data_IF_094861171014
#
_entry.id   IF_094861171014
#
_cell.length_a   1.000
_cell.length_b   1.000
_cell.length_c   1.000
_cell.angle_alpha   90.00
_cell.angle_beta   90.00
_cell.angle_gamma   90.00
#
_symmetry.space_group_name_H-M   'P 1'
#
loop_
_entity.id
_entity.type
_entity.pdbx_description
1 polymer ?
#
# COMPACT_ATOMS: atom_id res chain seq x y z
N UNK A 1 -38.34 74.25 -25.07
CA UNK A 1 -38.35 73.24 -24.45
C UNK A 1 -37.49 72.40 -25.25
N UNK A 2 -35.86 72.26 -25.58
CA UNK A 2 -35.26 70.94 -26.47
C UNK A 2 -33.80 70.52 -25.59
N UNK A 3 -34.32 69.33 -26.30
CA UNK A 3 -32.80 68.51 -26.68
C UNK A 3 -31.76 68.20 -25.98
N UNK A 4 -31.25 67.34 -25.58
CA UNK A 4 -29.79 66.68 -25.62
C UNK A 4 -30.36 65.12 -25.55
N UNK A 5 -29.84 64.22 -26.15
CA UNK A 5 -29.66 62.90 -26.16
C UNK A 5 -28.90 62.40 -25.57
N UNK A 6 -28.89 61.27 -24.72
CA UNK A 6 -28.20 60.53 -24.22
C UNK A 6 -27.84 59.12 -24.72
N UNK A 7 -26.58 58.30 -25.14
CA UNK A 7 -26.30 57.57 -25.86
C UNK A 7 -26.06 56.29 -25.09
N UNK A 8 -26.27 55.33 -25.45
CA UNK A 8 -26.42 54.01 -24.65
C UNK A 8 -24.73 53.36 -24.41
N UNK A 9 -24.28 53.65 -23.70
CA UNK A 9 -23.25 52.75 -23.34
C UNK A 9 -23.24 51.26 -22.50
N UNK A 10 -23.75 50.23 -23.17
CA UNK A 10 -23.17 48.64 -22.86
C UNK A 10 -21.76 48.38 -22.68
N UNK A 11 -21.98 48.18 -20.78
CA UNK A 11 -20.72 47.89 -20.47
C UNK A 11 -20.76 46.21 -20.14
N UNK A 12 -20.25 45.54 -21.03
CA UNK A 12 -19.78 44.01 -20.93
C UNK A 12 -18.55 43.37 -19.97
N UNK A 13 -19.38 43.26 -18.74
CA UNK A 13 -17.66 42.60 -18.05
C UNK A 13 -17.01 41.88 -18.62
N UNK A 14 -16.11 42.14 -18.81
CA UNK A 14 -14.95 41.21 -19.22
C UNK A 14 -14.28 40.23 -17.76
N UNK A 15 -14.95 39.29 -17.73
CA UNK A 15 -14.01 38.12 -16.50
C UNK A 15 -12.25 38.01 -17.05
N UNK A 16 -11.61 38.84 -16.29
CA UNK A 16 -9.69 38.18 -16.20
C UNK A 16 -10.00 37.33 -15.24
N UNK A 17 -10.14 35.91 -15.90
CA UNK A 17 -9.55 35.24 -15.27
C UNK A 17 -8.22 34.51 -15.09
N UNK A 18 -7.80 35.04 -13.56
CA UNK A 18 -6.24 34.87 -13.04
C UNK A 18 -6.41 33.55 -12.89
N UNK A 19 -5.40 32.57 -13.61
CA UNK A 19 -4.97 31.20 -13.50
C UNK A 19 -3.45 31.79 -12.61
N UNK A 20 -3.63 31.34 -11.26
CA UNK A 20 -2.95 30.88 -10.29
C UNK A 20 -2.45 29.54 -10.40
N UNK A 21 -1.29 29.27 -11.64
CA UNK A 21 -0.16 28.74 -11.47
C UNK A 21 -0.07 27.62 -10.55
N UNK A 22 -0.87 27.08 -9.75
CA UNK A 22 -0.47 25.87 -9.11
C UNK A 22 0.82 24.94 -8.93
N UNK A 23 2.44 25.59 -8.86
CA UNK A 23 3.52 24.78 -9.07
C UNK A 23 3.02 23.31 -8.25
N UNK A 24 2.67 22.26 -9.52
CA UNK A 24 2.94 20.83 -9.12
C UNK A 24 4.11 20.63 -8.67
N UNK A 25 3.87 19.76 -7.43
CA UNK A 25 5.20 19.19 -6.67
C UNK A 25 5.55 18.41 -7.52
N UNK A 26 6.72 18.20 -7.85
CA UNK A 26 7.51 17.18 -9.23
C UNK A 26 7.19 16.07 -8.78
N UNK A 27 6.65 15.47 -9.54
CA UNK A 27 6.23 13.79 -9.67
C UNK A 27 7.43 12.91 -9.24
N UNK A 28 7.88 12.05 -8.94
CA UNK A 28 9.08 11.28 -8.49
C UNK A 28 9.33 10.31 -9.99
N UNK A 29 9.79 11.40 -10.88
CA UNK A 29 9.83 10.57 -12.43
C UNK A 29 10.78 10.84 -12.68
N UNK A 30 11.60 11.57 -12.21
CA UNK A 30 12.97 12.41 -13.02
C UNK A 30 14.32 11.32 -13.03
N UNK A 31 14.41 9.96 -12.75
CA UNK A 31 15.90 9.39 -12.30
C UNK A 31 15.76 8.08 -13.13
N UNK A 32 14.68 7.55 -14.35
CA UNK A 32 14.52 6.78 -14.95
C UNK A 32 15.28 6.48 -16.07
N UNK A 33 16.33 7.78 -16.36
CA UNK A 33 16.49 7.74 -18.14
C UNK A 33 17.78 7.64 -18.69
N UNK A 34 18.36 8.21 -17.54
CA UNK A 34 20.35 7.86 -18.31
C UNK A 34 20.45 6.64 -18.69
N UNK A 35 20.97 6.32 -19.37
CA UNK A 35 22.08 5.40 -19.85
C UNK A 35 23.03 5.15 -18.93
N UNK A 36 23.00 3.41 -18.55
CA UNK A 36 24.66 2.98 -17.87
C UNK A 36 26.01 3.62 -18.76
N UNK A 37 26.70 3.75 -17.99
CA UNK A 37 27.90 4.25 -18.07
C UNK A 37 28.56 3.26 -19.03
N UNK A 38 29.78 3.24 -19.90
CA UNK A 38 30.04 2.28 -20.89
C UNK A 38 30.62 1.43 -19.98
N UNK A 39 31.28 1.30 -19.05
CA UNK A 39 32.10 0.63 -18.16
C UNK A 39 31.32 -0.14 -17.21
N UNK A 40 29.82 0.49 -17.04
CA UNK A 40 28.94 -0.15 -16.36
C UNK A 40 27.63 -1.06 -16.92
N UNK A 41 27.52 -1.85 -15.72
CA UNK A 41 26.47 -2.90 -16.14
C UNK A 41 25.27 -2.61 -14.91
N UNK A 42 24.20 -1.58 -15.99
CA UNK A 42 23.25 -1.68 -14.48
C UNK A 42 22.18 -2.99 -14.12
N UNK A 43 21.97 -3.29 -13.11
CA UNK A 43 21.16 -4.50 -13.03
C UNK A 43 19.19 -3.57 -12.54
N UNK A 44 18.38 -3.89 -12.91
CA UNK A 44 16.70 -2.89 -12.94
C UNK A 44 16.66 -4.00 -11.72
N UNK A 45 16.17 -3.10 -10.50
CA UNK A 45 15.64 -4.31 -9.22
C UNK A 45 13.87 -3.95 -8.78
N UNK A 46 12.96 -4.26 -9.49
CA UNK A 46 11.76 -3.83 -8.53
C UNK A 46 10.95 -4.42 -7.53
N UNK A 47 10.96 -3.88 -6.70
CA UNK A 47 10.42 -4.72 -5.17
C UNK A 47 9.24 -4.10 -4.51
N UNK A 48 8.56 -4.52 -3.72
CA UNK A 48 7.72 -3.98 -3.28
C UNK A 48 7.78 -3.24 -2.27
N UNK A 49 7.03 -2.04 -1.90
CA UNK A 49 7.12 -0.51 -1.75
C UNK A 49 7.55 -0.64 -0.06
N UNK A 50 7.09 -1.50 0.72
CA UNK A 50 7.11 -1.57 1.63
C UNK A 50 8.41 -1.81 2.95
N UNK A 51 9.61 -2.52 1.78
CA UNK A 51 10.67 -3.29 1.79
C UNK A 51 11.69 -1.25 1.78
N UNK A 52 11.27 -0.27 1.26
CA UNK A 52 11.74 1.07 0.01
C UNK A 52 12.87 1.46 1.57
N UNK A 53 13.01 1.38 2.51
CA UNK A 53 14.00 2.03 3.33
C UNK A 53 15.31 0.73 3.10
N UNK A 54 15.02 0.19 3.67
CA UNK A 54 15.87 -1.24 3.73
C UNK A 54 16.69 -1.46 2.51
N UNK A 55 15.36 -1.58 1.53
CA UNK A 55 16.42 -1.61 -0.09
C UNK A 55 16.95 -0.50 -0.43
N UNK A 56 16.66 0.75 0.24
CA UNK A 56 17.59 1.92 -0.61
C UNK A 56 18.67 1.42 0.17
N UNK A 57 18.95 1.65 1.31
CA UNK A 57 20.42 1.95 2.03
C UNK A 57 21.03 0.55 1.70
N UNK A 58 20.66 -0.64 1.70
CA UNK A 58 21.82 -1.81 1.31
C UNK A 58 21.85 -1.70 -0.62
N UNK A 59 20.99 -1.16 -1.24
CA UNK A 59 21.89 -0.83 -3.02
C UNK A 59 22.19 0.33 -2.27
N UNK A 60 22.32 1.56 -1.84
CA UNK A 60 23.00 2.44 -1.95
C UNK A 60 24.68 1.90 -1.54
N UNK A 61 24.71 0.99 -0.33
CA UNK A 61 26.07 0.51 0.56
C UNK A 61 26.79 -0.13 -0.97
N UNK A 62 25.81 -1.07 -1.38
CA UNK A 62 26.01 -2.29 -2.66
C UNK A 62 26.87 -0.94 -3.64
N UNK A 63 26.19 0.15 -4.61
CA UNK A 63 26.77 1.10 -5.54
C UNK A 63 27.91 1.61 -5.18
N UNK A 64 28.29 1.66 -3.80
CA UNK A 64 29.23 3.18 -3.01
C UNK A 64 30.20 1.31 -2.92
N UNK A 65 30.63 0.17 -2.99
CA UNK A 65 31.41 -1.04 -2.78
C UNK A 65 31.99 -0.73 -3.77
N UNK A 66 31.84 -0.46 -5.36
CA UNK A 66 32.67 -0.26 -6.51
C UNK A 66 32.48 -2.17 -6.91
N UNK A 67 31.65 -2.72 -6.55
CA UNK A 67 31.67 -4.28 -7.16
C UNK A 67 31.51 -3.96 -8.61
N UNK A 68 32.68 -5.08 -9.29
CA UNK A 68 32.71 -5.16 -10.21
C UNK A 68 32.54 -7.22 -10.60
N UNK A 69 32.59 -7.13 -12.16
CA UNK A 69 32.09 -8.19 -12.71
C UNK A 69 33.33 -8.61 -12.91
N UNK A 70 33.92 -9.93 -13.23
CA UNK A 70 35.01 -10.79 -13.18
C UNK A 70 35.69 -10.31 -15.04
N UNK A 71 34.56 -9.04 -16.06
CA UNK A 71 35.74 -8.64 -16.72
C UNK A 71 35.65 -7.16 -16.49
N UNK A 72 35.58 -6.89 -14.93
CA UNK A 72 36.48 -5.50 -14.64
C UNK A 72 35.12 -4.01 -14.89
N UNK A 73 33.87 -4.63 -15.54
CA UNK A 73 33.00 -3.67 -15.33
C UNK A 73 32.42 -3.19 -14.20
N UNK A 74 31.70 -2.30 -13.74
CA UNK A 74 31.25 -1.80 -12.47
C UNK A 74 29.91 -2.30 -12.56
N UNK A 75 29.13 -2.96 -11.62
CA UNK A 75 27.85 -3.36 -11.59
C UNK A 75 27.23 -1.93 -10.34
N UNK A 76 26.07 -1.90 -11.12
CA UNK A 76 25.16 -0.67 -10.44
C UNK A 76 23.99 -1.37 -10.55
N UNK A 77 23.26 -1.03 -9.24
CA UNK A 77 21.59 -1.64 -9.28
C UNK A 77 20.70 -0.54 -9.22
N UNK A 78 20.09 -0.12 -9.79
CA UNK A 78 18.69 0.30 -9.77
C UNK A 78 17.75 0.19 -9.40
N UNK A 79 17.30 0.40 -8.12
CA UNK A 79 15.75 -0.34 -7.14
C UNK A 79 14.84 0.56 -7.17
N UNK A 80 13.38 0.16 -7.60
CA UNK A 80 12.53 0.66 -7.82
C UNK A 80 11.18 -0.05 -7.20
N UNK A 81 10.62 0.82 -6.18
CA UNK A 81 9.76 0.40 -5.49
C UNK A 81 8.38 0.27 -5.68
N UNK A 82 7.58 -0.89 -5.64
CA UNK A 82 6.20 -1.08 -6.36
C UNK A 82 5.58 -1.30 -5.77
N UNK A 83 3.86 -1.67 -6.59
CA UNK A 83 3.38 -2.63 -5.59
C UNK A 83 3.91 -3.95 -6.03
N UNK A 84 3.46 -5.26 -5.20
CA UNK A 84 4.01 -6.69 -5.71
C UNK A 84 3.67 -7.53 -6.53
N UNK A 85 2.02 -6.71 -7.18
CA UNK A 85 1.42 -7.51 -7.86
C UNK A 85 1.70 -6.49 -8.83
N UNK A 86 2.04 -5.25 -9.35
CA UNK A 86 3.00 -4.45 -10.43
C UNK A 86 3.68 -5.13 -10.52
N UNK A 87 5.23 -5.47 -9.96
CA UNK A 87 6.13 -5.76 -9.65
C UNK A 87 5.87 -7.44 -10.83
N UNK A 88 5.19 -8.18 -10.89
CA UNK A 88 4.93 -9.07 -11.41
C UNK A 88 4.15 -9.34 -12.85
N UNK A 89 2.98 -7.91 -12.96
CA UNK A 89 2.51 -7.51 -13.81
C UNK A 89 3.31 -7.09 -14.73
N UNK A 90 4.10 -5.99 -14.58
CA UNK A 90 5.25 -5.86 -15.70
C UNK A 90 5.86 -6.45 -16.37
N UNK A 91 6.75 -7.28 -15.28
CA UNK A 91 7.46 -8.11 -15.94
C UNK A 91 6.71 -9.32 -17.01
N UNK A 92 5.37 -9.68 -16.50
CA UNK A 92 4.59 -10.51 -17.52
C UNK A 92 4.29 -10.41 -18.91
N UNK A 93 4.16 -8.66 -18.79
CA UNK A 93 3.97 -8.34 -19.70
C UNK A 93 4.68 -8.29 -20.75
N UNK A 94 6.06 -7.94 -20.06
CA UNK A 94 7.04 -7.36 -21.06
C UNK A 94 6.61 -5.30 -20.60
N UNK A 95 6.35 -5.03 -19.90
CA UNK A 95 6.16 -4.01 -20.02
C UNK A 95 7.57 -3.06 -19.54
N UNK A 96 8.17 -4.45 -18.10
CA UNK A 96 9.36 -4.11 -17.77
C UNK A 96 10.61 -5.24 -18.08
N UNK A 97 11.47 -4.91 -18.11
CA UNK A 97 12.73 -5.75 -17.95
C UNK A 97 13.64 -5.98 -17.11
N UNK A 98 13.18 -6.11 -15.55
CA UNK A 98 13.76 -6.09 -14.43
C UNK A 98 14.81 -7.57 -14.30
N UNK A 99 15.82 -7.42 -13.96
CA UNK A 99 16.82 -8.09 -13.51
C UNK A 99 16.35 -8.87 -12.55
N UNK A 100 16.40 -8.54 -11.47
CA UNK A 100 15.96 -8.40 -10.13
C UNK A 100 14.61 -8.52 -9.57
N UNK A 101 13.76 -9.28 -9.25
CA UNK A 101 12.59 -8.63 -8.29
C UNK A 101 12.42 -9.50 -7.05
N UNK A 102 11.47 -8.62 -5.86
CA UNK A 102 11.39 -8.77 -4.82
C UNK A 102 10.18 -8.13 -4.43
N UNK A 103 9.07 -9.39 -4.93
CA UNK A 103 8.00 -9.08 -4.47
C UNK A 103 7.79 -9.30 -2.79
N UNK A 104 6.52 -8.40 -2.39
CA UNK A 104 6.15 -8.88 -0.95
C UNK A 104 6.18 -10.57 -0.34
N UNK A 105 5.63 -11.59 -1.59
CA UNK A 105 5.22 -12.46 -1.15
C UNK A 105 5.31 -13.11 -2.53
N UNK A 106 5.28 -14.86 -2.22
CA UNK A 106 5.70 -15.96 -3.30
C UNK A 106 3.99 -15.55 -3.80
N UNK A 107 2.72 -15.40 -3.44
CA UNK A 107 1.93 -15.78 -3.90
C UNK A 107 1.85 -15.01 -5.87
N UNK A 108 1.93 -13.92 -5.66
CA UNK A 108 2.54 -12.85 -7.08
C UNK A 108 3.29 -13.79 -8.11
N UNK A 109 4.39 -14.11 -7.58
CA UNK A 109 5.40 -15.15 -8.19
C UNK A 109 4.64 -16.30 -8.97
N UNK A 110 3.96 -17.22 -7.88
CA UNK A 110 3.20 -17.96 -8.16
C UNK A 110 2.41 -17.46 -9.28
N UNK A 111 1.51 -16.99 -9.61
CA UNK A 111 0.61 -16.33 -10.49
C UNK A 111 1.07 -15.70 -11.61
N UNK A 112 2.03 -15.10 -11.43
CA UNK A 112 2.87 -14.24 -12.65
C UNK A 112 3.71 -15.62 -13.59
N UNK A 113 4.31 -16.95 -12.92
CA UNK A 113 4.43 -17.94 -13.07
C UNK A 113 3.76 -18.59 -13.84
N UNK A 114 2.29 -19.36 -13.46
CA UNK A 114 0.53 -19.74 -13.72
C UNK A 114 1.00 -18.72 -15.14
N UNK A 115 0.61 -17.85 -15.25
CA UNK A 115 0.63 -16.83 -16.47
C UNK A 115 1.45 -16.75 -17.33
N UNK A 116 2.41 -16.94 -16.98
CA UNK A 116 3.60 -17.18 -18.09
C UNK A 116 3.87 -18.53 -18.94
N UNK A 117 3.37 -19.56 -17.93
CA UNK A 117 3.23 -20.81 -18.17
C UNK A 117 1.86 -21.07 -19.25
N UNK A 118 1.50 -20.67 -19.18
CA UNK A 118 -0.16 -20.67 -20.04
C UNK A 118 0.46 -19.77 -21.19
N UNK A 119 1.21 -19.04 -21.64
CA UNK A 119 0.99 -18.11 -22.56
C UNK A 119 2.60 -18.69 -23.50
N UNK A 120 3.45 -19.18 -22.73
CA UNK A 120 5.05 -19.45 -23.22
C UNK A 120 5.78 -20.67 -22.94
N UNK A 121 4.67 -21.76 -22.40
CA UNK A 121 5.52 -22.49 -21.42
C UNK A 121 6.57 -22.87 -20.94
N UNK A 122 7.00 -21.71 -20.37
CA UNK A 122 7.96 -22.03 -19.17
C UNK A 122 7.51 -20.80 -17.92
N UNK A 123 8.28 -21.06 -17.01
CA UNK A 123 8.15 -19.78 -15.90
C UNK A 123 8.90 -18.63 -16.10
N UNK A 124 8.37 -17.19 -16.05
CA UNK A 124 9.28 -15.78 -15.87
C UNK A 124 10.12 -15.87 -14.97
N UNK A 125 10.27 -16.06 -13.63
CA UNK A 125 10.59 -16.37 -12.57
C UNK A 125 11.41 -17.28 -11.99
N UNK A 126 12.86 -17.46 -12.06
CA UNK A 126 13.30 -18.84 -11.57
C UNK A 126 13.05 -19.37 -10.02
N UNK A 127 14.39 -19.62 -9.12
CA UNK A 127 14.08 -20.05 -7.93
C UNK A 127 14.47 -18.31 -7.23
N UNK A 128 13.68 -18.84 -6.16
CA UNK A 128 13.23 -17.76 -5.14
C UNK A 128 14.06 -18.03 -3.76
N UNK A 129 13.95 -17.30 -2.78
CA UNK A 129 14.43 -17.35 -1.94
C UNK A 129 13.86 -16.02 -1.07
N UNK A 130 13.54 -16.36 0.81
CA UNK A 130 12.94 -15.40 1.21
C UNK A 130 14.08 -14.98 2.11
N UNK A 131 14.04 -13.40 1.97
CA UNK A 131 15.45 -12.51 2.07
C UNK A 131 15.02 -12.05 3.70
N UNK A 132 13.34 -11.54 4.15
CA UNK A 132 12.84 -11.18 5.09
C UNK A 132 11.45 -11.01 5.13
N UNK A 133 10.84 -11.63 6.60
CA UNK A 133 9.81 -11.77 6.92
C UNK A 133 9.05 -10.82 8.06
N UNK A 134 8.03 -10.21 7.58
CA UNK A 134 6.94 -9.37 7.83
C UNK A 134 5.22 -9.32 8.09
N UNK A 135 5.50 -9.94 9.31
CA UNK A 135 3.62 -10.15 9.20
C UNK A 135 3.00 -8.79 8.61
N UNK A 136 1.50 -9.39 8.31
CA UNK A 136 0.72 -8.07 7.79
C UNK A 136 -0.09 -8.24 9.18
N UNK A 137 -0.19 -7.05 9.55
CA UNK A 137 -0.84 -6.55 10.95
C UNK A 137 -1.99 -5.60 10.75
N UNK A 138 -3.16 -5.30 11.72
CA UNK A 138 -4.10 -4.01 11.76
C UNK A 138 -3.34 -2.90 12.68
N UNK A 139 -2.63 -1.90 11.22
CA UNK A 139 -1.93 -0.74 12.10
C UNK A 139 -3.20 -0.08 12.71
N UNK A 140 -3.08 0.48 13.58
CA UNK A 140 -4.20 1.47 14.46
C UNK A 140 -3.31 2.64 15.20
N UNK A 141 -4.25 3.41 15.19
CA UNK A 141 -3.75 4.78 16.59
C UNK A 141 -3.76 4.20 17.63
N UNK A 142 -2.67 4.21 18.37
CA UNK A 142 -2.37 3.62 20.10
C UNK A 142 -3.74 4.06 20.88
N UNK A 143 -4.87 5.36 20.84
CA UNK A 143 -5.68 5.68 21.64
C UNK A 143 -7.09 5.18 21.14
N UNK A 144 -7.04 4.65 19.76
CA UNK A 144 -8.19 4.05 19.17
C UNK A 144 -8.03 3.25 19.24
N UNK A 145 -7.09 2.17 19.36
CA UNK A 145 -6.46 0.97 19.81
C UNK A 145 -7.07 0.80 20.95
N UNK A 146 -6.52 1.38 22.05
CA UNK A 146 -6.90 0.88 23.60
C UNK A 146 -8.37 1.26 23.82
N UNK A 147 -9.23 2.15 23.34
CA UNK A 147 -10.18 2.22 22.93
C UNK A 147 -11.08 0.96 23.07
N UNK A 148 -10.88 -0.17 22.18
CA UNK A 148 -11.75 -0.92 21.75
C UNK A 148 -11.10 -2.45 22.43
N UNK A 149 -10.14 -2.31 23.52
CA UNK A 149 -9.78 -3.18 24.35
C UNK A 149 -8.21 -3.47 24.00
N UNK A 150 -7.51 -3.27 23.29
CA UNK A 150 -6.14 -3.56 22.81
C UNK A 150 -5.17 -3.45 24.01
N UNK A 151 -4.56 -4.20 24.24
CA UNK A 151 -3.42 -4.25 25.46
C UNK A 151 -4.23 -4.61 26.79
N UNK A 152 -5.29 -4.97 26.69
CA UNK A 152 -6.36 -5.73 28.04
C UNK A 152 -7.20 -6.99 27.32
N UNK A 153 -7.59 -7.25 26.31
CA UNK A 153 -7.94 -8.52 25.55
C UNK A 153 -7.45 -8.69 24.09
N UNK A 154 -7.55 -9.84 23.99
CA UNK A 154 -7.22 -10.13 22.10
C UNK A 154 -8.37 -9.51 21.30
N UNK A 155 -7.51 -8.19 20.42
CA UNK A 155 -8.28 -7.78 19.49
C UNK A 155 -8.47 -8.88 17.88
N UNK A 156 -9.41 -8.58 17.41
CA UNK A 156 -9.52 -10.10 15.95
C UNK A 156 -10.42 -8.81 14.68
N UNK A 157 -10.58 -9.56 13.41
CA UNK A 157 -11.18 -9.11 12.50
C UNK A 157 -12.79 -8.80 12.89
N UNK A 158 -13.73 -9.79 13.79
CA UNK A 158 -14.66 -9.57 14.32
C UNK A 158 -15.09 -8.46 15.08
N UNK A 159 -13.99 -8.00 16.17
CA UNK A 159 -13.83 -6.37 16.55
C UNK A 159 -13.86 -5.79 15.71
N UNK A 160 -13.21 -5.53 14.19
CA UNK A 160 -13.21 -4.88 13.38
C UNK A 160 -14.34 -4.70 12.31
N UNK A 161 -14.93 -5.54 11.98
CA UNK A 161 -16.50 -5.81 12.02
C UNK A 161 -17.55 -5.24 12.59
N UNK A 162 -17.49 -5.20 13.78
CA UNK A 162 -18.29 -4.48 14.72
C UNK A 162 -17.80 -3.08 14.45
N UNK A 163 -16.97 -2.48 14.53
CA UNK A 163 -16.32 -1.02 14.34
C UNK A 163 -16.87 -0.79 12.98
N UNK A 164 -17.01 -1.36 11.95
CA UNK A 164 -17.00 -1.10 10.50
C UNK A 164 -18.91 -0.78 10.37
N UNK A 165 -19.23 -1.81 11.23
CA UNK A 165 -21.03 -1.79 11.19
C UNK A 165 -21.96 -1.04 11.97
N UNK A 166 -21.02 0.03 13.29
CA UNK A 166 -21.67 0.65 14.32
C UNK A 166 -21.44 2.19 13.15
N UNK A 167 -22.73 2.65 13.16
CA UNK A 167 -23.09 4.30 12.62
C UNK A 167 -22.75 4.99 13.07
N UNK A 168 -22.25 5.17 14.43
CA UNK A 168 -22.16 6.58 15.63
C UNK A 168 -20.67 6.21 15.42
N UNK A 169 -20.20 5.38 15.09
CA UNK A 169 -18.64 5.33 14.84
C UNK A 169 -18.09 5.12 15.85
N UNK A 170 -17.08 6.05 16.32
CA UNK A 170 -16.11 6.32 17.55
C UNK A 170 -17.11 7.37 18.42
N UNK A 171 -18.56 7.58 18.50
CA UNK A 171 -18.73 8.22 19.76
C UNK A 171 -19.85 7.00 20.01
N UNK A 172 -19.53 5.41 20.02
CA UNK A 172 -20.06 5.00 20.78
C UNK A 172 -19.59 4.00 21.55
N UNK A 173 -18.04 4.49 21.50
CA UNK A 173 -16.48 4.02 22.10
C UNK A 173 -16.14 5.61 23.23
N UNK A 174 -17.36 6.57 22.92
CA UNK A 174 -16.58 8.26 23.77
C UNK A 174 -16.44 9.04 23.34
N UNK A 175 -15.87 8.54 21.99
CA UNK A 175 -14.86 9.39 21.55
C UNK A 175 -15.27 9.92 19.75
N UNK A 176 -16.51 11.01 20.01
CA UNK A 176 -16.90 11.45 18.71
C UNK A 176 -15.97 12.36 17.92
N UNK A 177 -15.17 12.94 18.40
CA UNK A 177 -14.21 13.90 17.60
C UNK A 177 -13.39 12.79 16.96
N UNK A 178 -13.58 11.72 16.85
CA UNK A 178 -12.87 10.81 15.93
C UNK A 178 -13.82 10.38 14.43
N UNK A 179 -14.88 10.41 14.60
CA UNK A 179 -15.62 10.86 13.25
C UNK A 179 -16.42 8.85 13.59
N UNK A 180 -16.47 8.95 12.14
CA UNK A 180 -16.83 7.74 11.60
C UNK A 180 -15.56 6.71 11.50
N UNK A 181 -16.10 5.27 11.96
CA UNK A 181 -14.67 4.58 11.61
C UNK A 181 -14.29 4.28 10.28
N UNK A 182 -13.00 4.45 10.07
CA UNK A 182 -12.46 4.18 8.86
C UNK A 182 -11.13 3.17 8.67
N UNK A 183 -11.97 2.19 7.58
CA UNK A 183 -10.89 1.73 7.40
C UNK A 183 -10.32 0.95 5.74
N UNK A 184 -8.79 0.73 6.01
CA UNK A 184 -8.15 0.60 4.73
C UNK A 184 -7.42 -0.57 4.70
N UNK A 185 -7.07 -1.15 3.44
CA UNK A 185 -6.37 -2.10 2.83
C UNK A 185 -5.98 -1.41 1.06
N UNK A 186 -4.77 -2.38 0.90
CA UNK A 186 -4.17 -1.62 -0.56
C UNK A 186 -5.16 -2.29 -1.31
N UNK A 187 -4.71 -2.43 -2.73
CA UNK A 187 -5.92 -3.42 -3.58
C UNK A 187 -5.56 -4.64 -3.84
N UNK A 188 -6.35 -5.54 -3.89
CA UNK A 188 -5.67 -6.82 -3.74
C UNK A 188 -5.01 -7.59 -4.97
N UNK A 189 -5.41 -7.13 -5.75
CA UNK A 189 -4.66 -7.54 -7.13
C UNK A 189 -3.62 -6.58 -7.46
N UNK A 190 -2.81 -5.77 -6.62
CA UNK A 190 -1.97 -4.58 -7.30
C UNK A 190 -1.02 -5.34 -6.35
N UNK A 191 -1.24 -5.17 -4.83
CA UNK A 191 -0.45 -5.30 -3.50
C UNK A 191 -0.74 -6.04 -2.46
N UNK A 192 0.33 -6.59 -2.04
CA UNK A 192 0.31 -7.70 -0.96
C UNK A 192 -0.32 -7.51 0.23
N UNK A 193 -0.58 -6.44 0.89
CA UNK A 193 -1.54 -6.18 1.61
C UNK A 193 -2.95 -6.05 1.95
N UNK A 194 -3.31 -5.62 0.51
CA UNK A 194 -4.91 -6.26 0.08
C UNK A 194 -5.28 -8.01 -0.10
N UNK A 195 -4.41 -8.68 -0.57
CA UNK A 195 -4.70 -9.90 -0.78
C UNK A 195 -4.74 -10.66 0.64
N UNK A 196 -3.53 -10.35 1.14
CA UNK A 196 -3.91 -11.16 2.47
C UNK A 196 -4.77 -10.44 3.56
N UNK A 197 -5.03 -9.29 3.14
CA UNK A 197 -6.19 -9.01 4.22
C UNK A 197 -7.45 -9.71 3.55
N UNK A 198 -7.90 -9.82 2.00
CA UNK A 198 -9.08 -10.49 2.25
C UNK A 198 -8.31 -12.03 2.88
N UNK A 199 -7.36 -12.93 2.53
CA UNK A 199 -7.37 -14.27 2.98
C UNK A 199 -7.45 -14.17 4.71
N UNK A 200 -6.77 -13.45 5.28
CA UNK A 200 -7.08 -13.17 6.44
C UNK A 200 -8.89 -13.09 7.33
N UNK A 201 -9.11 -12.31 6.47
CA UNK A 201 -10.85 -12.10 6.77
C UNK A 201 -11.40 -13.38 6.95
N UNK A 202 -11.30 -14.10 5.21
CA UNK A 202 -12.03 -15.51 5.01
C UNK A 202 -11.70 -16.21 6.17
N UNK A 203 -10.32 -16.38 6.52
CA UNK A 203 -9.74 -17.41 7.61
C UNK A 203 -10.51 -16.74 9.32
N UNK A 204 -10.80 -15.75 9.00
CA UNK A 204 -11.58 -15.23 10.37
C UNK A 204 -13.12 -15.90 10.33
N UNK A 205 -13.37 -15.70 9.16
CA UNK A 205 -15.01 -15.25 9.17
C UNK A 205 -15.27 -17.33 9.35
N UNK A 206 -14.42 -18.41 8.67
CA UNK A 206 -14.78 -19.23 9.25
C UNK A 206 -14.49 -19.55 10.26
N UNK A 207 -13.19 -19.23 11.00
CA UNK A 207 -12.56 -19.62 12.19
C UNK A 207 -11.71 -20.71 11.91
N UNK A 208 -11.14 -20.71 10.95
CA UNK A 208 -10.13 -21.28 10.44
C UNK A 208 -8.00 -20.95 10.63
N UNK A 209 -7.18 -22.07 10.45
CA UNK A 209 -5.93 -21.21 10.51
C UNK A 209 -5.35 -21.78 9.24
N UNK A 210 -5.72 -23.01 8.72
CA UNK A 210 -5.39 -24.01 7.73
C UNK A 210 -6.97 -24.79 6.66
N UNK A 211 -5.96 -24.53 5.62
CA UNK A 211 -7.22 -25.65 4.48
C UNK A 211 -8.87 -24.74 4.60
N UNK A 212 -7.96 -23.59 3.96
CA UNK A 212 -9.64 -22.78 3.58
C UNK A 212 -9.37 -23.36 1.85
N UNK A 213 -10.93 -23.69 2.25
CA UNK A 213 -11.66 -24.30 0.58
C UNK A 213 -12.65 -23.03 -0.17
N UNK A 214 -12.91 -23.28 -1.34
CA UNK A 214 -13.56 -22.52 -2.46
C UNK A 214 -14.97 -22.39 -1.47
N UNK A 215 -15.32 -23.34 -1.04
CA UNK A 215 -17.00 -23.72 -0.45
C UNK A 215 -16.98 -22.66 0.61
N UNK A 216 -15.74 -22.78 1.58
CA UNK A 216 -16.07 -21.69 2.56
C UNK A 216 -15.95 -20.44 2.31
N UNK A 217 -14.89 -20.03 1.69
CA UNK A 217 -15.05 -18.79 0.78
C UNK A 217 -16.55 -18.30 -0.11
N UNK A 218 -17.34 -18.97 -0.85
CA UNK A 218 -18.62 -18.76 -1.31
C UNK A 218 -19.71 -19.13 -0.29
N UNK A 219 -19.46 -19.28 0.39
CA UNK A 219 -20.45 -19.55 2.23
C UNK A 219 -20.87 -18.00 1.93
N UNK A 220 -22.34 -17.74 2.17
CA UNK A 220 -22.89 -16.63 2.63
C UNK A 220 -23.04 -15.90 3.77
N UNK A 221 -22.63 -16.85 5.02
CA UNK A 221 -22.25 -16.46 5.85
C UNK A 221 -20.62 -15.49 6.01
N UNK A 222 -19.40 -16.51 4.96
CA UNK A 222 -18.17 -15.82 5.00
C UNK A 222 -18.43 -14.61 3.92
N UNK A 223 -19.04 -14.38 2.86
CA UNK A 223 -19.25 -13.71 2.07
C UNK A 223 -19.95 -11.82 2.97
N UNK A 224 -20.63 -12.34 4.06
CA UNK A 224 -21.47 -11.50 4.93
C UNK A 224 -20.37 -10.70 6.03
N UNK A 225 -19.38 -11.69 6.21
CA UNK A 225 -18.63 -11.31 6.88
C UNK A 225 -17.63 -9.81 6.56
N UNK A 226 -16.62 -10.79 5.40
CA UNK A 226 -16.36 -9.76 4.67
C UNK A 226 -16.56 -8.72 3.80
N UNK A 227 -17.45 -8.60 3.28
CA UNK A 227 -18.45 -7.68 2.96
C UNK A 227 -18.33 -6.85 4.10
N UNK A 228 -18.97 -7.15 5.03
CA UNK A 228 -19.17 -6.20 5.78
C UNK A 228 -17.73 -5.44 6.80
N UNK A 229 -17.00 -5.92 6.65
CA UNK A 229 -15.39 -5.19 6.72
C UNK A 229 -14.83 -4.33 5.29
N UNK A 230 -15.07 -4.84 4.27
CA UNK A 230 -15.11 -4.60 3.37
C UNK A 230 -15.95 -3.13 2.82
N UNK A 231 -16.97 -2.95 3.09
CA UNK A 231 -17.94 -1.82 2.91
C UNK A 231 -17.53 -0.63 4.34
N UNK A 232 -16.37 -0.77 5.12
CA UNK A 232 -15.95 0.28 5.69
C UNK A 232 -14.43 0.79 4.75
N UNK A 233 -14.21 0.32 3.69
CA UNK A 233 -12.90 0.57 3.09
C UNK A 233 -13.24 1.57 2.38
N UNK A 234 -12.40 3.12 2.59
CA UNK A 234 -12.80 3.82 2.24
C UNK A 234 -11.15 4.37 0.95
N UNK A 235 -10.68 3.66 1.14
CA UNK A 235 -9.24 3.94 0.29
C UNK A 235 -8.52 2.24 0.07
N UNK A 236 -8.30 2.13 -1.66
CA UNK A 236 -7.67 1.32 -2.38
C UNK A 236 -6.09 1.61 -2.46
N UNK A 237 -4.99 1.59 -1.54
CA UNK A 237 -3.55 2.26 -1.72
C UNK A 237 -3.10 1.23 -3.04
N UNK A 238 -2.54 1.84 -4.01
CA UNK A 238 -1.83 0.90 -5.46
C UNK A 238 -0.73 0.41 -4.84
N UNK A 239 -0.03 0.97 -3.71
CA UNK A 239 1.61 -0.27 -3.27
C UNK A 239 1.33 0.29 -1.18
N UNK A 240 1.48 -0.74 -0.18
CA UNK A 240 1.62 -1.28 0.79
C UNK A 240 2.48 0.42 1.15
N UNK A 241 3.82 0.23 1.15
CA UNK A 241 4.70 1.26 1.79
C UNK A 241 3.87 2.88 1.41
N UNK A 242 3.69 2.96 -0.21
CA UNK A 242 2.62 4.23 -0.19
C UNK A 242 1.90 4.72 0.72
N UNK A 243 0.99 3.85 0.56
CA UNK A 243 -0.39 3.73 1.63
C UNK A 243 0.20 3.69 2.64
N UNK A 244 0.56 3.19 3.27
CA UNK A 244 0.79 3.58 4.77
C UNK A 244 1.21 4.91 5.14
N UNK A 245 2.17 5.44 4.33
CA UNK A 245 2.99 6.22 4.33
C UNK A 245 1.99 7.70 4.48
N UNK A 246 0.87 7.57 3.77
CA UNK A 246 -0.50 8.51 3.95
C UNK A 246 -0.98 8.26 4.80
N UNK A 247 -1.37 7.16 5.00
CA UNK A 247 -1.71 6.79 6.93
C UNK A 247 -1.09 7.94 7.80
N UNK A 248 0.16 7.53 7.89
CA UNK A 248 1.07 8.48 9.12
C UNK A 248 1.23 9.71 8.48
N UNK A 249 1.02 10.17 6.98
CA UNK A 249 1.25 11.91 7.53
C UNK A 249 -0.06 12.57 7.45
N UNK A 250 -1.70 11.63 7.04
CA UNK A 250 -2.76 12.18 6.85
C UNK A 250 -3.40 12.15 8.14
N UNK A 251 -2.69 11.19 9.59
CA UNK A 251 -3.50 11.22 10.69
C UNK A 251 -4.39 10.20 11.20
N UNK A 252 -5.18 10.33 12.31
CA UNK A 252 -6.54 9.79 12.52
C UNK A 252 -7.90 10.24 11.45
N UNK A 253 -7.36 10.96 11.18
CA UNK A 253 -9.17 11.74 10.17
C UNK A 253 -9.27 11.01 8.88
N UNK A 254 -8.21 11.10 8.34
CA UNK A 254 -7.94 9.67 7.03
C UNK A 254 -8.67 8.66 7.22
N UNK A 255 -7.65 7.59 8.31
CA UNK A 255 -8.26 6.19 8.38
C UNK A 255 -7.84 5.98 9.96
N UNK A 256 -9.05 5.13 10.38
CA UNK A 256 -8.82 5.11 12.00
C UNK A 256 -7.81 3.56 11.86
N UNK A 257 -7.58 2.42 11.10
CA UNK A 257 -7.20 1.44 10.94
C UNK A 257 -6.53 1.27 9.73
N UNK A 258 -5.58 0.36 9.08
CA UNK A 258 -5.52 -0.16 7.99
C UNK A 258 -4.66 -1.28 8.51
N UNK A 259 -4.76 -2.31 6.98
CA UNK A 259 -3.47 -3.29 7.11
C UNK A 259 -2.34 -3.09 6.26
N UNK A 260 -1.63 -3.02 6.97
CA UNK A 260 0.16 -2.64 6.77
C UNK A 260 0.83 -3.94 7.28
N UNK A 261 2.16 -3.88 7.09
CA UNK A 261 3.71 -4.52 7.60
C UNK A 261 4.04 -4.27 8.87
N UNK A 262 4.13 -4.83 9.84
CA UNK A 262 4.91 -4.87 10.98
C UNK A 262 6.00 -3.83 10.63
N UNK A 263 6.89 -4.29 9.72
CA UNK A 263 8.15 -3.08 9.84
C UNK A 263 8.10 -2.08 9.42
N UNK A 264 6.55 -1.57 8.55
CA UNK A 264 6.05 -0.43 8.60
C UNK A 264 5.80 0.59 9.81
N UNK A 265 4.94 -0.24 10.62
CA UNK A 265 5.06 -0.05 11.95
C UNK A 265 6.00 0.43 12.89
N UNK A 266 6.88 -0.23 13.05
CA UNK A 266 8.16 -0.59 13.39
C UNK A 266 9.01 0.96 13.01
N UNK A 267 9.14 1.14 11.70
CA UNK A 267 9.51 2.42 10.92
C UNK A 267 9.21 3.39 10.86
N UNK A 268 7.71 3.60 11.70
CA UNK A 268 6.60 4.89 12.16
C UNK A 268 7.56 5.52 13.33
N UNK A 269 8.09 4.87 14.29
CA UNK A 269 8.47 5.40 15.29
C UNK A 269 10.01 5.89 15.10
N UNK A 270 10.44 5.62 14.21
CA UNK A 270 12.38 6.33 13.47
C UNK A 270 11.71 7.30 12.83
N UNK A 271 10.71 7.78 12.58
CA UNK A 271 10.12 8.82 11.29
C UNK A 271 10.57 10.08 12.02
N UNK A 272 11.14 11.53 11.93
CA UNK A 272 11.23 12.06 12.42
C UNK A 272 10.01 13.57 12.87
N UNK A 273 9.20 13.03 11.54
CA UNK A 273 8.08 13.68 11.53
C UNK A 273 6.95 13.05 12.91
N UNK A 274 6.81 14.10 13.65
CA UNK A 274 6.02 14.27 14.82
C UNK A 274 4.18 13.47 14.26
N UNK A 275 4.06 11.99 14.55
CA UNK A 275 2.48 11.81 14.03
C UNK A 275 1.80 11.85 15.53
N UNK A 276 -0.05 12.68 14.72
CA UNK A 276 -0.49 13.00 15.90
C UNK A 276 -0.48 12.12 17.14
N UNK A 277 -0.58 10.94 16.93
CA UNK A 277 -0.66 9.69 18.17
C UNK A 277 0.72 8.95 17.30
N UNK A 278 1.16 7.38 18.10
CA UNK A 278 1.25 6.55 17.93
C UNK A 278 0.70 5.66 17.44
N UNK A 279 1.55 4.62 16.56
CA UNK A 279 0.41 3.48 15.87
C UNK A 279 1.20 2.16 15.87
N UNK A 280 0.08 1.43 16.53
CA UNK A 280 0.47 0.19 17.32
C UNK A 280 0.14 -1.42 16.47
N UNK A 281 0.50 -1.86 16.45
CA UNK A 281 0.47 -3.70 15.43
C UNK A 281 -0.29 -4.18 16.07
N UNK A 282 -1.59 -4.13 15.92
CA UNK A 282 -2.66 -5.08 16.16
C UNK A 282 -2.54 -6.82 15.57
N UNK A 283 -1.90 -7.29 16.19
CA UNK A 283 -1.94 -9.42 15.32
C UNK A 283 -3.34 -9.58 15.85
N UNK A 284 -4.38 -10.00 14.71
CA UNK A 284 -5.42 -10.49 14.42
C UNK A 284 -5.55 -11.71 15.80
N UNK A 285 -6.57 -11.49 16.55
CA UNK A 285 -6.57 -13.19 17.47
C UNK A 285 -6.67 -14.39 16.78
N UNK A 286 -7.16 -14.31 14.86
CA UNK A 286 -6.64 -15.39 14.54
C UNK A 286 -6.08 -15.97 13.51
N UNK A 287 -4.64 -15.03 13.88
CA UNK A 287 -3.63 -15.36 13.24
C UNK A 287 -3.39 -14.15 12.74
N UNK A 288 -2.01 -13.88 11.75
CA UNK A 288 -1.85 -12.99 10.51
C UNK A 288 -1.06 -14.24 9.65
N UNK A 289 -0.44 -13.45 8.51
CA UNK A 289 0.17 -14.20 7.48
C UNK A 289 1.24 -13.20 7.02
N UNK A 290 2.36 -13.42 6.09
CA UNK A 290 3.97 -12.78 5.66
C UNK A 290 3.59 -13.60 3.85
#
# INVERSE_FOLDING_TARGET
MRATRFFAIALLPVLLSSFISCKKSPAPSESFSTPPAPDEIRLLFSYGSEKQKWIEDVTATFNQSGAKTAGGKRIAVQAIPKGSGECIDDLVSGREHDDLISPASNIFIKLGNAQSRAATGKDIVGNTQNLVLSPVVIAMWKPMAEAIGWGKKPVGWADILALARDKKGWSSYGYPQWGSFKFGHTHPQYSNSGILSLVAENYAAVGKARGLTVADVENPKTRAFVNGIEASVVHYGSSTGFFGRKLFDSGPEYLSAAVLYESMVVESYSNAKAMPFPVVAIYPKEGTFW
#
